data_IF_311287683816
#
_entry.id   IF_311287683816
#
_cell.length_a   1.000
_cell.length_b   1.000
_cell.length_c   1.000
_cell.angle_alpha   90.00
_cell.angle_beta   90.00
_cell.angle_gamma   90.00
#
_symmetry.space_group_name_H-M   'P 1'
#
loop_
_entity.id
_entity.type
_entity.pdbx_description
1 polymer ?
#
# COMPACT_ATOMS: atom_id res chain seq x y z
N UNK A 1 -29.86 6.37 -8.51
CA UNK A 1 -28.38 6.93 -7.66
C UNK A 1 -27.30 6.32 -6.91
N UNK A 2 -26.50 5.90 -7.17
CA UNK A 2 -25.45 6.05 -6.13
C UNK A 2 -25.48 7.36 -5.18
N UNK A 3 -24.88 7.16 -4.08
CA UNK A 3 -24.77 8.24 -3.39
C UNK A 3 -23.29 8.52 -3.64
N UNK A 4 -23.12 9.86 -3.57
CA UNK A 4 -22.06 10.64 -3.55
C UNK A 4 -21.45 10.24 -2.10
N UNK A 5 -19.94 9.89 -1.73
CA UNK A 5 -19.28 9.86 -0.31
C UNK A 5 -19.59 10.93 0.16
N UNK A 6 -19.38 10.88 1.71
CA UNK A 6 -19.18 12.23 2.64
C UNK A 6 -18.33 11.38 3.69
N UNK A 7 -17.62 12.43 3.79
CA UNK A 7 -16.52 11.88 5.26
C UNK A 7 -16.86 13.38 6.02
N UNK A 8 -16.81 12.88 7.50
CA UNK A 8 -16.97 13.56 8.38
C UNK A 8 -15.61 14.13 9.31
N UNK A 9 -15.27 15.02 9.38
CA UNK A 9 -14.18 15.31 10.03
C UNK A 9 -14.20 16.46 11.30
N UNK A 10 -14.30 16.70 12.63
CA UNK A 10 -14.11 17.50 13.20
C UNK A 10 -15.91 18.01 12.95
N UNK A 11 -16.83 17.66 12.88
CA UNK A 11 -18.60 18.08 12.75
C UNK A 11 -18.14 19.00 11.62
N UNK A 12 -17.34 18.97 10.29
CA UNK A 12 -17.49 19.55 8.74
C UNK A 12 -17.88 18.58 7.88
N UNK A 13 -18.77 18.66 7.26
CA UNK A 13 -18.96 17.56 6.03
C UNK A 13 -18.30 17.90 5.09
N UNK A 14 -16.88 16.97 4.25
CA UNK A 14 -16.64 16.86 3.49
C UNK A 14 -17.23 15.92 1.75
N UNK A 15 -17.53 16.55 0.79
CA UNK A 15 -18.13 15.50 -0.23
C UNK A 15 -17.05 15.40 -0.72
N UNK A 16 -17.16 14.23 -1.21
CA UNK A 16 -16.24 13.27 -2.62
C UNK A 16 -16.27 14.20 -4.05
N UNK A 17 -15.23 14.80 -4.22
CA UNK A 17 -15.20 15.44 -5.17
C UNK A 17 -15.84 14.56 -6.51
N UNK A 18 -16.40 15.28 -7.24
CA UNK A 18 -16.80 14.54 -8.74
C UNK A 18 -16.09 14.12 -9.25
N UNK A 19 -16.36 13.14 -9.46
CA UNK A 19 -15.56 11.87 -10.22
C UNK A 19 -16.04 12.17 -12.01
N UNK A 20 -15.37 13.28 -12.58
CA UNK A 20 -15.72 14.04 -13.71
C UNK A 20 -14.87 15.31 -13.89
N UNK A 21 -14.55 16.07 -13.27
CA UNK A 21 -13.63 17.56 -13.42
C UNK A 21 -12.11 17.24 -13.26
N UNK A 22 -11.65 15.21 -12.73
CA UNK A 22 -10.43 15.07 -12.66
C UNK A 22 -9.90 14.79 -14.05
N UNK A 23 -8.57 15.24 -14.85
CA UNK A 23 -7.95 14.38 -15.67
C UNK A 23 -7.08 13.49 -14.98
N UNK A 24 -6.85 12.58 -15.39
CA UNK A 24 -5.76 11.90 -14.85
C UNK A 24 -4.60 12.66 -14.08
N UNK A 25 -3.89 13.68 -15.22
CA UNK A 25 -2.93 14.83 -15.08
C UNK A 25 -3.08 14.76 -13.55
N UNK A 26 -4.24 15.71 -13.07
CA UNK A 26 -4.59 16.26 -11.57
C UNK A 26 -4.25 15.60 -10.98
N UNK A 27 -4.84 14.26 -10.88
CA UNK A 27 -4.10 13.26 -9.44
C UNK A 27 -2.90 12.55 -9.82
N UNK A 28 -2.35 12.71 -10.66
CA UNK A 28 -0.77 12.81 -10.54
C UNK A 28 0.01 13.55 -10.15
N UNK A 29 -0.51 14.67 -10.09
CA UNK A 29 0.09 16.14 -9.61
C UNK A 29 -0.36 16.39 -8.28
N UNK A 30 -1.35 15.96 -7.62
CA UNK A 30 -1.73 15.98 -6.41
C UNK A 30 -0.87 14.83 -5.62
N UNK A 31 -0.93 13.75 -5.96
CA UNK A 31 -0.44 12.67 -5.39
C UNK A 31 1.45 12.98 -5.41
N UNK A 32 2.14 13.95 -6.13
CA UNK A 32 3.54 14.16 -6.03
C UNK A 32 3.21 15.08 -5.43
N UNK A 33 2.64 16.19 -5.15
CA UNK A 33 2.63 17.41 -4.11
C UNK A 33 2.36 17.18 -2.90
N UNK A 34 1.53 16.10 -2.54
CA UNK A 34 1.41 15.42 -1.37
C UNK A 34 2.30 14.06 -1.06
N UNK A 35 3.07 13.53 -1.85
CA UNK A 35 3.83 12.65 -1.53
C UNK A 35 4.84 12.26 -0.34
N UNK A 36 5.14 13.57 0.35
CA UNK A 36 6.26 13.60 1.53
C UNK A 36 5.19 13.43 2.60
N UNK A 37 3.95 13.78 2.70
CA UNK A 37 2.70 13.54 3.85
C UNK A 37 2.30 12.36 3.66
N UNK A 38 2.02 11.82 2.47
CA UNK A 38 1.59 10.43 2.14
C UNK A 38 2.50 9.41 1.93
N UNK A 39 3.78 9.12 1.55
CA UNK A 39 5.04 8.19 1.86
C UNK A 39 6.13 8.90 2.44
N UNK A 40 6.06 9.50 3.60
CA UNK A 40 7.40 9.85 4.27
C UNK A 40 8.65 9.43 4.55
N UNK A 41 8.42 8.27 4.15
CA UNK A 41 9.64 7.26 4.73
C UNK A 41 10.38 6.81 3.00
N UNK A 42 9.40 7.62 1.87
CA UNK A 42 10.15 6.96 0.93
C UNK A 42 10.62 8.24 -0.09
N UNK A 43 11.22 8.54 -1.41
CA UNK A 43 11.80 9.16 -2.28
C UNK A 43 10.95 8.89 -3.26
N UNK A 44 9.89 10.15 -3.61
CA UNK A 44 8.84 9.66 -4.54
C UNK A 44 9.48 10.18 -5.82
N UNK A 45 9.49 9.76 -6.75
CA UNK A 45 10.11 10.55 -8.39
C UNK A 45 9.26 9.97 -9.09
N UNK A 46 8.99 11.30 -10.24
CA UNK A 46 8.97 10.42 -11.69
C UNK A 46 9.72 9.23 -11.89
N UNK A 47 9.68 8.53 -12.51
CA UNK A 47 10.26 7.01 -13.32
C UNK A 47 10.45 7.28 -15.11
N UNK A 48 9.41 8.00 -15.52
CA UNK A 48 9.38 7.90 -17.27
C UNK A 48 10.32 7.45 -17.78
N UNK A 49 10.54 5.82 -17.19
CA UNK A 49 11.28 4.87 -18.17
C UNK A 49 10.88 3.77 -18.53
N UNK A 50 11.05 3.46 -19.73
CA UNK A 50 10.43 2.10 -20.47
C UNK A 50 10.86 1.52 -19.54
N UNK A 51 9.80 0.46 -19.39
CA UNK A 51 9.76 -0.84 -19.14
C UNK A 51 9.73 -2.03 -20.25
N UNK A 52 10.34 -3.01 -20.69
CA UNK A 52 10.13 -3.72 -22.00
C UNK A 52 9.74 -5.43 -21.04
N UNK A 53 8.55 -5.43 -21.97
CA UNK A 53 8.04 -7.33 -21.56
C UNK A 53 7.59 -8.08 -23.12
N UNK A 54 8.17 -9.07 -23.76
CA UNK A 54 7.71 -9.55 -24.98
C UNK A 54 6.86 -8.49 -26.31
N UNK A 55 7.86 -8.00 -26.43
CA UNK A 55 7.46 -7.18 -27.70
C UNK A 55 6.36 -5.67 -27.20
N UNK A 56 6.03 -5.56 -25.75
CA UNK A 56 5.33 -4.70 -25.28
C UNK A 56 6.41 -3.80 -24.54
N UNK A 57 5.85 -2.25 -24.37
CA UNK A 57 6.43 -1.79 -23.08
C UNK A 57 5.60 -0.37 -22.98
N UNK A 58 6.11 0.04 -21.64
CA UNK A 58 5.21 1.23 -21.09
C UNK A 58 6.04 2.11 -19.96
N UNK A 59 5.95 3.01 -19.64
CA UNK A 59 6.63 3.88 -18.92
C UNK A 59 5.71 3.84 -17.43
N UNK A 60 6.44 3.72 -16.53
CA UNK A 60 5.42 3.91 -14.70
C UNK A 60 5.69 5.70 -14.95
N UNK A 61 4.87 6.13 -14.26
CA UNK A 61 4.33 7.73 -13.73
C UNK A 61 5.54 7.47 -12.96
N UNK A 62 5.58 7.11 -11.67
CA UNK A 62 6.18 7.48 -10.57
C UNK A 62 6.79 6.33 -9.94
N UNK A 63 8.00 6.53 -9.02
CA UNK A 63 8.50 5.42 -8.39
C UNK A 63 8.78 5.71 -6.83
N UNK A 64 8.72 4.44 -5.80
CA UNK A 64 9.02 4.84 -4.72
C UNK A 64 10.14 4.24 -4.71
N UNK A 65 11.30 4.93 -4.02
CA UNK A 65 12.61 4.53 -3.22
C UNK A 65 12.27 4.71 -1.64
N UNK A 66 12.83 3.26 -0.92
CA UNK A 66 12.60 3.74 0.55
C UNK A 66 13.82 4.29 0.45
N UNK A 67 13.87 5.24 1.60
CA UNK A 67 15.54 6.06 2.30
C UNK A 67 16.51 5.05 2.83
N UNK A 68 15.71 3.80 3.33
CA UNK A 68 17.13 2.94 3.76
C UNK A 68 17.38 1.83 2.64
N UNK A 69 16.64 2.03 1.01
CA UNK A 69 16.98 1.48 -0.01
C UNK A 69 16.69 -0.34 0.02
N UNK A 70 16.07 -0.72 0.89
CA UNK A 70 15.52 -1.88 1.14
C UNK A 70 14.20 -2.01 0.23
N UNK A 71 13.75 -1.49 -0.55
CA UNK A 71 12.63 -1.55 -1.37
C UNK A 71 12.39 -0.39 -2.30
N UNK A 72 11.44 -0.90 -3.21
CA UNK A 72 11.31 -0.03 -4.40
C UNK A 72 9.93 -0.32 -5.07
N UNK A 73 8.90 0.55 -5.76
CA UNK A 73 8.09 0.20 -6.38
C UNK A 73 7.59 0.84 -7.62
N UNK A 74 7.38 0.50 -8.90
CA UNK A 74 6.74 1.36 -9.76
C UNK A 74 5.49 1.58 -9.86
N UNK A 75 4.71 2.64 -9.88
CA UNK A 75 3.35 3.43 -9.35
C UNK A 75 2.91 3.62 -10.99
N UNK A 76 1.95 3.17 -11.25
CA UNK A 76 0.59 3.53 -12.55
C UNK A 76 -0.47 4.25 -11.29
N UNK A 77 -0.50 5.64 -12.32
CA UNK A 77 -1.84 6.05 -11.75
C UNK A 77 -2.83 6.25 -12.60
N UNK A 78 -4.18 5.21 -12.39
CA UNK A 78 -5.35 5.66 -13.11
C UNK A 78 -6.68 6.25 -12.61
N UNK A 79 -8.04 6.36 -13.28
CA UNK A 79 -8.71 6.57 -12.83
C UNK A 79 -9.71 5.47 -12.71
N UNK A 80 -9.98 4.98 -11.28
CA UNK A 80 -10.87 3.77 -10.90
C UNK A 80 -11.63 3.26 -11.29
N UNK A 81 -12.38 4.50 -12.34
CA UNK A 81 -13.80 4.07 -13.26
C UNK A 81 -13.40 3.52 -14.71
N UNK A 82 -11.77 3.88 -15.06
CA UNK A 82 -11.76 3.30 -16.33
C UNK A 82 -11.42 1.94 -16.56
N UNK A 83 -11.51 1.18 -17.92
CA UNK A 83 -11.73 -0.16 -18.08
C UNK A 83 -10.25 -0.84 -18.07
N UNK A 84 -10.42 -1.77 -16.98
CA UNK A 84 -8.71 -2.48 -16.88
C UNK A 84 -8.00 -2.91 -18.06
N UNK A 85 -9.09 -3.39 -18.81
CA UNK A 85 -8.84 -3.74 -20.00
C UNK A 85 -8.13 -3.26 -21.36
N UNK A 86 -7.23 -3.34 -21.59
CA UNK A 86 -6.29 -2.52 -23.09
C UNK A 86 -5.31 -2.20 -22.12
N UNK A 87 -5.64 -0.61 -22.22
CA UNK A 87 -4.03 0.30 -21.48
C UNK A 87 -3.51 -0.07 -20.05
N UNK A 88 -4.24 -0.10 -18.96
CA UNK A 88 -3.84 -0.26 -17.85
C UNK A 88 -3.40 -1.86 -17.60
N UNK A 89 -4.07 -2.77 -17.98
CA UNK A 89 -3.70 -4.69 -18.06
C UNK A 89 -2.76 -4.40 -18.69
N UNK A 90 -2.62 -3.26 -19.96
CA UNK A 90 -0.79 -4.01 -20.87
C UNK A 90 0.55 -3.41 -19.61
N UNK A 91 0.14 -1.91 -19.42
CA UNK A 91 0.99 -1.44 -18.31
C UNK A 91 1.31 -2.70 -16.64
N UNK A 92 0.24 -2.72 -15.89
CA UNK A 92 0.65 -3.97 -15.18
C UNK A 92 1.32 -5.28 -15.35
N UNK A 93 1.10 -5.50 -16.66
CA UNK A 93 1.70 -6.37 -17.61
C UNK A 93 3.07 -6.18 -17.67
N UNK A 94 3.46 -5.41 -18.23
CA UNK A 94 4.82 -4.82 -18.45
C UNK A 94 5.65 -4.70 -17.24
N UNK A 95 5.01 -3.96 -15.97
CA UNK A 95 5.72 -3.39 -15.13
C UNK A 95 6.05 -4.84 -14.00
N UNK A 96 4.92 -5.42 -14.36
CA UNK A 96 4.91 -7.19 -13.19
C UNK A 96 5.98 -7.98 -13.69
N UNK A 97 6.51 -7.79 -14.75
CA UNK A 97 7.48 -9.24 -15.51
C UNK A 97 8.37 -8.44 -16.50
N UNK A 98 8.32 -7.16 -16.85
CA UNK A 98 8.90 -6.73 -17.28
C UNK A 98 10.80 -6.38 -17.14
N UNK A 99 11.89 -5.67 -17.70
CA UNK A 99 13.35 -6.34 -17.20
C UNK A 99 13.52 -4.31 -16.56
N UNK A 100 14.04 -4.52 -15.97
CA UNK A 100 14.36 -2.99 -15.13
C UNK A 100 16.12 -2.90 -15.46
N UNK A 101 16.53 -1.71 -16.24
CA UNK A 101 17.89 -1.17 -16.59
C UNK A 101 18.05 -0.59 -15.47
N UNK A 102 18.77 -1.47 -14.16
CA UNK A 102 19.36 -0.91 -13.27
C UNK A 102 20.68 0.37 -13.59
N UNK A 103 21.23 0.32 -14.43
CA UNK A 103 21.86 0.97 -14.29
C UNK A 103 21.27 2.36 -14.99
N UNK A 104 20.82 2.47 -16.22
CA UNK A 104 19.74 3.48 -16.74
C UNK A 104 19.26 4.40 -15.87
N UNK A 105 18.16 3.53 -15.00
CA UNK A 105 17.13 4.17 -13.69
C UNK A 105 17.79 4.31 -12.96
N UNK A 106 18.96 3.77 -12.01
CA UNK A 106 19.77 4.31 -11.01
C UNK A 106 20.17 5.82 -11.43
N UNK A 107 20.47 5.85 -12.54
CA UNK A 107 21.58 7.43 -13.10
C UNK A 107 20.54 8.24 -13.17
N UNK A 108 19.39 8.44 -14.01
CA UNK A 108 18.18 8.81 -14.42
C UNK A 108 17.30 9.95 -13.24
N UNK A 109 17.20 8.82 -11.98
CA UNK A 109 16.51 8.87 -10.78
C UNK A 109 17.88 9.78 -9.58
N UNK A 110 19.01 9.79 -9.87
CA UNK A 110 20.04 10.31 -9.16
C UNK A 110 20.16 12.11 -9.96
N UNK A 111 19.79 12.02 -11.14
CA UNK A 111 19.59 13.33 -11.51
C UNK A 111 18.19 13.72 -11.95
N UNK A 112 17.43 13.40 -10.75
CA UNK A 112 16.00 14.07 -10.33
C UNK A 112 15.91 14.24 -8.58
N UNK A 113 16.92 13.76 -8.01
CA UNK A 113 17.27 13.94 -6.89
C UNK A 113 18.85 13.21 -6.18
N UNK A 114 19.36 14.55 -5.84
CA UNK A 114 20.51 14.59 -5.59
C UNK A 114 20.73 13.57 -3.97
N UNK A 115 19.55 13.64 -3.18
CA UNK A 115 19.86 12.47 -1.98
C UNK A 115 19.89 11.56 -2.26
N UNK A 116 19.77 10.70 -3.33
CA UNK A 116 19.60 9.43 -3.81
C UNK A 116 21.26 9.06 -3.59
N UNK A 117 21.73 7.94 -3.39
CA UNK A 117 23.59 6.99 -3.62
C UNK A 117 23.24 6.37 -4.87
N UNK A 118 23.49 6.64 -5.70
CA UNK A 118 23.50 5.92 -7.22
C UNK A 118 24.32 4.12 -6.99
N UNK A 119 24.97 4.30 -6.30
CA UNK A 119 25.25 2.60 -5.75
C UNK A 119 24.61 2.16 -5.19
N UNK A 120 23.83 2.51 -4.37
CA UNK A 120 22.96 1.90 -3.43
C UNK A 120 21.66 1.68 -4.11
N UNK A 121 21.06 2.75 -4.98
CA UNK A 121 19.85 2.09 -5.64
C UNK A 121 20.14 1.51 -6.93
N UNK A 122 21.33 0.77 -7.35
CA UNK A 122 21.38 0.52 -8.43
C UNK A 122 21.48 -1.25 -8.27
N UNK A 123 22.51 -1.05 -6.56
CA UNK A 123 21.72 -2.33 -6.28
C UNK A 123 20.82 -3.12 -5.78
N UNK A 124 19.77 -1.95 -5.60
CA UNK A 124 18.65 -2.46 -4.81
C UNK A 124 17.86 -2.79 -6.09
N UNK A 125 18.18 -2.25 -7.09
CA UNK A 125 17.39 -2.31 -8.82
C UNK A 125 17.90 -3.73 -9.63
N UNK A 126 19.11 -4.31 -8.98
CA UNK A 126 19.70 -5.43 -9.50
C UNK A 126 19.38 -6.68 -8.77
N UNK A 127 19.19 -6.18 -7.66
CA UNK A 127 18.88 -7.48 -6.45
C UNK A 127 17.13 -7.88 -6.21
N UNK A 128 16.33 -6.64 -6.33
CA UNK A 128 15.20 -7.12 -5.99
C UNK A 128 14.02 -6.25 -7.36
N UNK A 129 13.51 -7.11 -7.83
CA UNK A 129 12.22 -6.28 -9.09
C UNK A 129 11.48 -5.71 -7.70
N UNK A 130 11.07 -4.41 -8.84
CA UNK A 130 9.88 -3.64 -7.72
C UNK A 130 8.71 -3.72 -7.60
N UNK A 131 8.10 -3.63 -6.56
CA UNK A 131 6.73 -3.80 -6.10
C UNK A 131 5.52 -3.05 -7.49
N UNK A 132 4.97 -3.45 -8.12
CA UNK A 132 3.74 -2.57 -8.70
C UNK A 132 2.87 -2.16 -8.09
N UNK A 133 2.49 -0.95 -7.96
CA UNK A 133 1.28 -0.20 -7.10
C UNK A 133 0.38 0.79 -8.02
N UNK A 134 -0.99 0.49 -7.86
CA UNK A 134 -1.49 1.12 -8.74
C UNK A 134 -2.40 1.73 -7.85
N UNK A 135 -2.15 3.33 -8.49
CA UNK A 135 -3.11 4.49 -7.29
C UNK A 135 -3.92 4.86 -8.25
N UNK A 136 -5.49 5.23 -7.46
CA UNK A 136 -6.84 5.27 -8.11
C UNK A 136 -7.55 6.24 -7.17
N UNK A 137 -7.94 7.23 -7.59
CA UNK A 137 -9.26 7.76 -7.09
C UNK A 137 -10.20 7.37 -6.09
N UNK A 138 -10.46 6.30 -6.82
CA UNK A 138 -11.76 5.23 -6.16
C UNK A 138 -11.52 3.92 -6.37
N UNK A 139 -12.00 3.00 -5.36
CA UNK A 139 -11.96 1.45 -5.89
C UNK A 139 -12.30 0.66 -6.84
N UNK A 140 -11.59 0.14 -7.44
CA UNK A 140 -12.00 0.06 -9.07
C UNK A 140 -12.82 -1.29 -9.28
N UNK A 141 -13.54 -1.69 -9.65
CA UNK A 141 -14.81 -2.76 -10.06
C UNK A 141 -13.44 -4.02 -10.29
N UNK A 142 -12.24 -3.73 -11.03
CA UNK A 142 -11.32 -4.68 -11.54
C UNK A 142 -9.97 -4.91 -10.70
N UNK A 143 -10.21 -4.36 -9.16
CA UNK A 143 -9.07 -4.68 -8.57
C UNK A 143 -8.53 -5.76 -8.07
N UNK A 144 -9.68 -6.96 -8.09
CA UNK A 144 -9.13 -8.29 -8.21
C UNK A 144 -8.43 -8.76 -9.39
N UNK A 145 -8.68 -8.17 -10.38
CA UNK A 145 -8.21 -8.30 -11.74
C UNK A 145 -6.87 -8.30 -11.32
N UNK A 146 -6.36 -6.73 -11.35
CA UNK A 146 -5.35 -6.46 -11.14
C UNK A 146 -3.85 -7.07 -9.90
N UNK A 147 -4.47 -7.34 -9.21
CA UNK A 147 -4.01 -8.28 -7.99
C UNK A 147 -3.86 -9.57 -7.98
N UNK A 148 -4.17 -10.02 -9.27
CA UNK A 148 -4.02 -11.38 -10.08
C UNK A 148 -2.43 -11.24 -10.70
N UNK A 149 -2.08 -10.55 -10.56
CA UNK A 149 -0.76 -9.94 -11.82
C UNK A 149 0.65 -10.04 -10.43
N UNK A 150 1.67 -10.60 -10.76
CA UNK A 150 2.44 -10.62 -9.49
C UNK A 150 2.93 -9.47 -8.81
N UNK A 151 3.01 -9.37 -7.23
CA UNK A 151 3.92 -8.21 -6.86
C UNK A 151 3.02 -6.68 -6.50
N UNK A 152 1.90 -7.11 -7.35
CA UNK A 152 0.88 -5.78 -7.63
C UNK A 152 0.26 -5.61 -6.37
N UNK A 153 -0.03 -4.25 -6.01
CA UNK A 153 -1.19 -3.77 -5.01
C UNK A 153 -1.96 -2.71 -5.41
N UNK A 154 -2.88 -2.09 -4.80
CA UNK A 154 -3.82 -1.22 -4.97
C UNK A 154 -4.21 -0.12 -3.69
N UNK A 155 -3.96 1.06 -4.32
CA UNK A 155 -3.83 2.26 -3.53
C UNK A 155 -5.15 3.05 -4.12
N UNK A 156 -5.88 3.22 -3.08
CA UNK A 156 -6.76 4.47 -2.92
C UNK A 156 -6.64 6.08 -2.47
N UNK A 157 -6.34 6.56 -3.54
CA UNK A 157 -5.83 8.43 -3.02
C UNK A 157 -7.64 8.81 -3.40
N UNK A 158 -8.36 9.50 -2.40
CA UNK A 158 -9.56 9.09 -2.72
C UNK A 158 -9.24 11.09 -2.25
N UNK A 159 -9.82 12.13 -2.89
CA UNK A 159 -9.66 13.37 -2.65
C UNK A 159 -11.34 13.77 -2.54
N UNK A 160 -11.42 14.67 -1.52
CA UNK A 160 -12.39 15.27 -0.87
C UNK A 160 -12.42 16.73 -0.66
N UNK A 161 -13.14 17.62 -0.95
CA UNK A 161 -13.22 18.80 -0.79
C UNK A 161 -14.39 19.47 0.15
N UNK A 162 -14.09 20.26 0.52
CA UNK A 162 -14.67 20.95 1.52
C UNK A 162 -15.56 22.29 1.01
N UNK A 163 -16.42 23.21 1.36
CA UNK A 163 -16.72 24.13 0.38
C UNK A 163 -16.22 25.50 0.87
N UNK A 164 -15.03 25.26 2.04
CA UNK A 164 -14.51 26.94 2.71
C UNK A 164 -13.09 26.44 1.73
N UNK A 165 -12.50 25.56 0.97
CA UNK A 165 -11.70 25.24 -0.14
C UNK A 165 -10.55 24.48 0.91
N UNK A 166 -10.77 24.06 1.75
CA UNK A 166 -9.85 23.04 2.59
C UNK A 166 -10.04 21.38 1.65
N UNK A 167 -8.88 20.98 1.40
CA UNK A 167 -9.23 19.21 1.04
C UNK A 167 -8.47 18.84 1.97
N UNK A 168 -9.36 17.41 1.91
CA UNK A 168 -9.17 16.33 2.52
C UNK A 168 -8.85 14.91 1.53
N UNK A 169 -7.76 14.32 2.09
CA UNK A 169 -7.68 13.07 1.29
C UNK A 169 -7.96 11.74 1.88
N UNK A 170 -8.48 10.81 1.31
CA UNK A 170 -8.42 9.64 2.14
C UNK A 170 -7.17 8.39 1.39
N UNK A 171 -6.43 7.89 2.27
CA UNK A 171 -5.71 6.97 1.75
C UNK A 171 -6.60 5.11 2.11
N UNK A 172 -6.41 4.56 1.39
CA UNK A 172 -6.91 2.75 1.48
C UNK A 172 -6.77 2.28 0.93
N UNK A 173 -6.39 0.82 1.06
CA UNK A 173 -6.02 -0.40 0.40
C UNK A 173 -4.59 -0.73 0.98
N UNK A 174 -3.96 -1.14 -0.15
CA UNK A 174 -2.45 -1.52 0.07
C UNK A 174 -1.25 -0.45 -0.21
N UNK A 175 -1.29 0.19 1.16
CA UNK A 175 -0.29 1.29 1.45
C UNK A 175 1.09 0.46 1.37
N UNK A 176 2.23 0.78 0.77
CA UNK A 176 3.62 0.20 0.80
C UNK A 176 4.23 0.26 2.35
N UNK A 177 3.51 -1.13 3.03
CA UNK A 177 4.03 -1.32 4.39
C UNK A 177 5.51 -1.67 4.37
N UNK A 178 5.80 -1.22 5.39
CA UNK A 178 7.54 -1.75 5.17
C UNK A 178 7.59 -2.97 6.77
N UNK A 179 7.75 -3.65 6.02
CA UNK A 179 7.45 -5.11 7.26
C UNK A 179 9.34 -5.16 7.85
N UNK A 180 9.25 -5.34 8.72
CA UNK A 180 10.48 -5.35 9.70
C UNK A 180 10.20 -6.72 9.94
N UNK A 181 9.29 -7.32 10.28
CA UNK A 181 8.72 -8.77 10.63
C UNK A 181 7.54 -8.93 10.46
N UNK A 182 7.41 -11.01 10.26
CA UNK A 182 5.74 -11.46 9.88
C UNK A 182 5.99 -12.60 11.01
N UNK A 183 5.14 -12.60 11.17
CA UNK A 183 4.64 -14.35 11.97
C UNK A 183 2.96 -14.45 11.22
N UNK A 184 3.33 -15.90 11.53
CA UNK A 184 1.86 -16.49 11.00
C UNK A 184 1.17 -16.76 11.93
N UNK A 185 -0.41 -16.54 11.73
CA UNK A 185 -1.57 -16.57 12.41
C UNK A 185 -2.61 -17.29 12.00
N UNK A 186 -3.08 -18.32 12.74
CA UNK A 186 -4.61 -18.61 12.77
C UNK A 186 -5.18 -18.76 14.33
N UNK A 187 -6.89 -19.07 13.70
CA UNK A 187 -7.36 -19.28 14.85
C UNK A 187 -7.35 -21.16 15.38
N UNK A 188 -7.32 -20.80 16.17
CA UNK A 188 -7.21 -22.18 17.45
C UNK A 188 -8.32 -22.76 17.40
N UNK A 189 -8.88 -24.45 16.95
CA UNK A 189 -10.33 -24.77 17.29
C UNK A 189 -11.06 -24.83 18.05
N UNK A 190 -10.43 -24.14 19.63
CA UNK A 190 -11.24 -23.39 20.79
C UNK A 190 -9.59 -23.32 21.69
N UNK A 191 -10.56 -21.64 21.96
CA UNK A 191 -11.28 -20.79 21.55
C UNK A 191 -11.28 -20.36 20.44
N UNK A 192 -11.95 -19.89 19.43
CA UNK A 192 -12.09 -19.51 17.63
C UNK A 192 -12.38 -18.25 17.64
N UNK A 193 -11.74 -17.04 18.81
CA UNK A 193 -11.56 -15.50 19.06
C UNK A 193 -10.80 -15.28 19.38
N UNK A 194 -9.88 -16.44 19.50
CA UNK A 194 -8.41 -15.64 19.47
C UNK A 194 -7.40 -16.01 18.08
N UNK A 195 -6.83 -15.11 18.33
CA UNK A 195 -5.11 -15.51 17.15
C UNK A 195 -4.10 -16.20 17.74
N UNK A 196 -3.99 -17.14 17.43
CA UNK A 196 -2.07 -17.78 17.83
C UNK A 196 -1.16 -17.20 16.76
N UNK A 197 -0.13 -16.80 17.41
CA UNK A 197 1.12 -15.91 17.05
C UNK A 197 2.09 -16.81 16.86
N UNK A 198 2.53 -17.11 15.58
CA UNK A 198 3.80 -18.52 15.62
C UNK A 198 5.22 -17.80 16.08
N UNK A 199 5.30 -16.46 15.94
CA UNK A 199 6.72 -15.82 16.27
C UNK A 199 6.71 -14.73 17.03
N UNK A 200 6.02 -14.78 18.58
CA UNK A 200 5.62 -14.06 19.26
C UNK A 200 6.10 -12.67 19.56
N UNK A 201 7.70 -12.77 19.41
CA UNK A 201 9.08 -11.88 19.26
C UNK A 201 8.62 -10.62 18.20
N UNK A 202 8.06 -10.77 17.54
CA UNK A 202 7.37 -9.62 16.41
C UNK A 202 6.76 -8.69 17.29
N UNK A 203 5.85 -9.10 18.67
CA UNK A 203 5.25 -8.22 19.58
C UNK A 203 6.08 -7.56 20.05
N UNK A 204 5.87 -6.24 20.87
CA UNK A 204 6.52 -5.06 21.42
C UNK A 204 6.22 -4.82 22.63
N UNK A 205 4.54 -5.85 23.15
CA UNK A 205 3.71 -5.39 24.07
C UNK A 205 3.55 -7.06 24.82
N UNK A 206 4.12 -6.91 25.94
CA UNK A 206 4.26 -7.73 26.91
C UNK A 206 2.45 -8.61 27.36
N UNK A 207 2.76 -9.55 27.94
CA UNK A 207 1.37 -10.66 28.63
C UNK A 207 0.20 -9.30 29.07
N UNK A 208 -0.92 -9.06 28.46
CA UNK A 208 -1.88 -8.34 29.18
C UNK A 208 -1.82 -7.16 28.86
N UNK A 209 -0.85 -6.55 28.05
CA UNK A 209 -0.56 -5.80 27.25
C UNK A 209 -1.36 -5.36 25.34
N UNK A 210 -1.97 -4.46 25.58
CA UNK A 210 -2.60 -4.10 24.15
C UNK A 210 -2.09 -3.29 23.04
N UNK A 211 -2.10 -3.91 21.65
CA UNK A 211 -2.20 -3.27 20.33
C UNK A 211 -2.86 -2.94 19.60
N UNK A 212 -2.57 -2.00 18.57
CA UNK A 212 -3.29 -1.77 17.52
C UNK A 212 -2.80 -2.57 16.41
N UNK A 213 -3.78 -3.03 16.03
CA UNK A 213 -3.88 -4.19 14.51
C UNK A 213 -4.59 -2.94 13.30
N UNK A 214 -3.88 -2.68 12.01
CA UNK A 214 -4.65 -2.41 11.56
C UNK A 214 -5.01 -3.53 10.22
N UNK A 215 -6.23 -3.68 9.96
CA UNK A 215 -7.03 -4.71 9.10
C UNK A 215 -7.60 -3.96 7.62
N UNK A 216 -7.11 -4.00 6.43
CA UNK A 216 -7.70 -3.68 5.70
C UNK A 216 -7.90 -2.05 5.77
N UNK A 217 -6.87 -0.87 6.39
CA UNK A 217 -7.20 0.09 6.81
C UNK A 217 -7.90 0.18 8.15
N UNK A 218 -8.49 -0.40 8.50
CA UNK A 218 -8.92 -0.29 9.92
C UNK A 218 -8.25 -0.41 11.00
N UNK A 219 -8.58 0.34 12.23
CA UNK A 219 -7.39 0.40 13.65
C UNK A 219 -8.46 -0.52 14.19
N UNK A 220 -8.04 -1.87 14.92
CA UNK A 220 -8.52 -2.18 15.26
C UNK A 220 -7.43 -2.61 16.77
N UNK A 221 -8.63 -2.89 17.88
CA UNK A 221 -7.86 -2.89 19.24
C UNK A 221 -7.36 -4.32 19.81
N UNK A 222 -5.93 -4.89 19.99
CA UNK A 222 -5.72 -6.64 20.32
C UNK A 222 -5.67 -6.18 21.70
N UNK A 223 -5.84 -7.58 22.52
CA UNK A 223 -4.62 -7.95 23.73
C UNK A 223 -3.88 -8.94 23.90
N UNK A 224 -2.63 -8.86 23.62
CA UNK A 224 -1.68 -10.31 23.75
C UNK A 224 -2.29 -11.21 25.41
N UNK A 225 -1.95 -12.05 24.78
CA UNK A 225 -2.48 -13.31 25.96
C UNK A 225 -1.27 -14.68 25.89
N UNK A 226 0.21 -14.46 26.55
CA UNK A 226 0.42 -15.80 26.67
C UNK A 226 0.16 -16.71 27.93
N UNK A 227 -0.27 -17.56 27.17
CA UNK A 227 -0.62 -19.43 27.82
C UNK A 227 0.36 -20.73 27.79
N UNK A 228 1.10 -20.24 28.59
CA UNK A 228 2.16 -21.48 28.18
C UNK A 228 3.56 -20.68 26.99
N UNK A 229 3.54 -22.23 26.36
CA UNK A 229 4.38 -21.95 25.21
C UNK A 229 3.68 -20.90 24.42
N UNK A 230 2.40 -20.77 24.05
CA UNK A 230 1.46 -20.12 23.00
C UNK A 230 1.03 -18.68 23.28
N UNK A 231 1.46 -17.30 22.11
CA UNK A 231 0.96 -16.60 22.20
C UNK A 231 -0.01 -16.41 21.32
N UNK A 232 -1.34 -15.27 22.05
CA UNK A 232 -2.27 -15.15 21.59
C UNK A 232 -2.51 -13.49 21.31
N UNK A 233 -3.23 -13.29 20.19
CA UNK A 233 -3.82 -12.10 19.94
C UNK A 233 -5.55 -12.04 20.27
N UNK A 234 -6.06 -10.88 21.10
CA UNK A 234 -7.73 -11.00 21.47
C UNK A 234 -8.09 -9.68 20.95
N UNK A 235 -9.09 -9.55 19.87
CA UNK A 235 -9.68 -8.42 19.55
C UNK A 235 -10.49 -7.74 20.59
N UNK A 236 -10.44 -6.61 21.29
CA UNK A 236 -10.85 -6.05 22.17
C UNK A 236 -12.15 -5.08 21.02
N UNK A 237 -13.59 -5.98 21.23
CA UNK A 237 -14.81 -5.49 20.52
C UNK A 237 -15.00 -6.84 19.47
N UNK A 238 -15.39 -6.37 18.30
CA UNK A 238 -15.83 -6.76 17.37
C UNK A 238 -14.98 -7.32 16.36
N UNK A 239 -14.98 -8.95 16.87
CA UNK A 239 -13.54 -9.83 15.84
C UNK A 239 -13.73 -9.36 14.09
N UNK A 240 -12.61 -8.64 13.56
CA UNK A 240 -12.74 -8.67 12.21
C UNK A 240 -12.56 -9.19 11.41
N UNK A 241 -11.77 -9.95 11.83
CA UNK A 241 -11.18 -11.44 11.03
C UNK A 241 -12.00 -12.84 10.39
N UNK A 242 -12.16 -13.52 9.44
CA UNK A 242 -12.32 -14.83 9.46
C UNK A 242 -12.20 -15.02 9.94
N UNK A 243 -12.83 -16.40 10.91
CA UNK A 243 -12.11 -17.49 11.66
C UNK A 243 -11.92 -18.51 11.12
N UNK A 244 -12.02 -18.45 10.01
CA UNK A 244 -11.64 -19.54 8.68
C UNK A 244 -10.33 -19.47 7.77
N UNK A 245 -9.83 -18.33 7.71
CA UNK A 245 -8.55 -18.04 7.39
C UNK A 245 -7.52 -18.08 8.14
N UNK A 246 -5.84 -18.10 7.53
CA UNK A 246 -4.97 -18.21 7.99
C UNK A 246 -4.47 -16.37 7.43
N UNK A 247 -3.64 -16.12 8.09
CA UNK A 247 -3.33 -14.37 8.48
C UNK A 247 -1.86 -14.41 8.72
N UNK A 248 -1.30 -13.62 7.93
CA UNK A 248 -0.22 -12.07 8.73
C UNK A 248 -0.25 -11.52 9.36
N UNK A 249 0.48 -11.42 10.79
CA UNK A 249 0.62 -10.24 11.60
C UNK A 249 2.06 -9.66 10.95
N UNK A 250 1.90 -8.60 10.60
CA UNK A 250 3.13 -7.67 9.95
C UNK A 250 3.60 -6.50 10.80
N UNK A 251 4.58 -7.03 11.09
CA UNK A 251 5.20 -5.72 11.96
C UNK A 251 5.72 -4.57 11.20
N UNK A 252 5.50 -3.19 10.83
CA UNK A 252 6.30 -2.14 10.44
C UNK A 252 7.47 -1.38 11.28
N UNK A 253 8.14 -0.45 10.46
CA UNK A 253 9.17 0.20 11.25
C UNK A 253 8.70 0.78 12.41
N UNK A 254 7.62 1.38 11.81
CA UNK A 254 6.60 3.12 12.85
C UNK A 254 6.33 1.91 13.98
N UNK A 255 6.49 0.59 14.23
CA UNK A 255 5.95 -0.44 15.03
C UNK A 255 4.85 -0.88 15.47
N UNK A 256 3.90 -0.46 14.12
CA UNK A 256 2.38 -0.13 13.80
C UNK A 256 2.11 -2.28 13.02
N UNK A 257 1.20 -2.18 13.68
CA UNK A 257 0.94 -3.88 13.21
C UNK A 257 -0.19 -4.40 12.31
N UNK A 258 0.03 -5.11 11.34
CA UNK A 258 -0.99 -5.01 10.37
C UNK A 258 -1.76 -6.58 9.82
N UNK A 259 -2.53 -6.61 9.52
CA UNK A 259 -2.83 -7.92 9.56
C UNK A 259 -3.30 -8.18 8.19
N UNK A 260 -2.77 -9.37 7.15
CA UNK A 260 -3.08 -9.76 6.09
C UNK A 260 -3.86 -10.99 5.68
N UNK A 261 -4.61 -11.45 5.55
CA UNK A 261 -4.54 -13.21 4.50
C UNK A 261 -3.75 -13.35 4.10
N UNK A 262 -3.16 -14.98 4.82
CA UNK A 262 -2.00 -15.99 4.54
C UNK A 262 -2.21 -16.78 3.39
#
# INVERSE_FOLDING_TARGET
MKGKSKLLILDDWYEEFEPGTYVEDTLERTIIARSEEVFPEYYTLPLKKTIEYNGESSQPDLCLIKKDYSRWYVIEIELGKKPFKGHTETQIRVFSHGRYNASEISTYLVGKNSDLCEKRLKKLILKDDPGVLIMVDEYPKWANEAKSYPRTGLLVFGMFDHPDGVEAYKIDGEYPVIEIARSRCKFPKYPANMLTVSSPKILNVGNGEELIVIDNGRKTKWERLDDGNTTYLIPKGQNPLNINKKYYLIKSENSEYYIKEN
#
